data_IF_287814393408
#
_entry.id   IF_287814393408
#
_cell.length_a   1.000
_cell.length_b   1.000
_cell.length_c   1.000
_cell.angle_alpha   90.00
_cell.angle_beta   90.00
_cell.angle_gamma   90.00
#
_symmetry.space_group_name_H-M   'P 1'
#
loop_
_entity.id
_entity.type
_entity.pdbx_description
1 polymer ?
#
# COMPACT_ATOMS: atom_id res chain seq x y z
N UNK A 1 -4.13 -0.66 -11.53
CA UNK A 1 -3.24 -2.08 -11.95
C UNK A 1 -2.30 -2.36 -10.38
N UNK A 2 -2.30 -3.50 -10.04
CA UNK A 2 -2.04 -4.19 -9.09
C UNK A 2 -0.64 -3.70 -8.52
N UNK A 3 -0.78 -3.28 -7.57
CA UNK A 3 1.00 -2.80 -6.65
C UNK A 3 1.89 -4.26 -6.27
N UNK A 4 2.91 -3.96 -6.30
CA UNK A 4 4.15 -4.60 -6.43
C UNK A 4 3.36 -5.51 -5.44
N UNK A 5 4.05 -6.87 -5.16
CA UNK A 5 3.39 -7.49 -3.99
C UNK A 5 5.06 -7.06 -2.71
N UNK A 6 5.88 -6.76 -2.97
CA UNK A 6 7.08 -6.29 -1.94
C UNK A 6 6.16 -5.05 -1.57
N UNK A 7 5.87 -4.15 -2.36
CA UNK A 7 5.34 -2.46 -1.52
C UNK A 7 3.85 -3.01 -0.89
N UNK A 8 3.15 -4.05 -1.16
CA UNK A 8 1.70 -4.20 -0.51
C UNK A 8 2.79 -5.16 1.09
N UNK A 9 3.04 -5.92 1.50
CA UNK A 9 3.83 -6.51 2.12
C UNK A 9 4.56 -5.42 3.11
N UNK A 10 5.36 -4.18 2.92
CA UNK A 10 5.91 -2.69 3.69
C UNK A 10 4.61 -2.27 4.00
N UNK A 11 3.18 -2.32 3.20
CA UNK A 11 2.32 -1.38 3.80
C UNK A 11 1.55 -2.16 4.60
N UNK A 12 1.20 -3.20 4.23
CA UNK A 12 0.91 -4.56 5.82
C UNK A 12 1.91 -4.10 6.86
N UNK A 13 2.89 -4.28 6.61
CA UNK A 13 4.10 -4.00 8.06
C UNK A 13 3.54 -2.33 8.37
N UNK A 14 3.48 -1.97 7.72
CA UNK A 14 2.79 0.12 8.23
C UNK A 14 1.75 -0.11 8.81
N UNK A 15 1.15 -0.36 8.12
CA UNK A 15 -0.55 -1.05 9.01
C UNK A 15 0.00 -1.83 10.66
N UNK A 16 0.55 -3.11 10.19
CA UNK A 16 0.48 -3.29 11.47
C UNK A 16 1.02 -2.50 13.00
N UNK A 17 1.99 -1.74 12.40
CA UNK A 17 2.62 -0.60 13.63
C UNK A 17 1.76 0.42 13.79
N UNK A 18 0.83 0.79 12.76
CA UNK A 18 -0.12 1.50 13.65
C UNK A 18 -1.46 0.96 14.57
N UNK A 19 -2.20 -0.26 14.17
CA UNK A 19 -2.68 -0.64 15.04
C UNK A 19 -1.75 -1.27 16.46
N UNK A 20 -0.39 -1.36 16.57
CA UNK A 20 0.25 -1.64 17.86
C UNK A 20 0.14 -0.18 18.86
N UNK A 21 0.60 1.33 17.76
CA UNK A 21 0.26 2.59 18.51
C UNK A 21 -1.21 2.47 18.69
N UNK A 22 -1.97 2.00 18.39
CA UNK A 22 -3.45 1.99 18.46
C UNK A 22 -3.73 1.41 20.31
N UNK A 23 -2.98 0.15 20.43
CA UNK A 23 -3.00 -0.64 21.77
C UNK A 23 -2.45 0.12 22.41
N UNK A 24 -1.11 0.54 22.27
CA UNK A 24 -0.56 1.28 22.89
C UNK A 24 -1.32 2.55 24.04
N UNK A 25 -2.32 3.39 23.00
CA UNK A 25 -2.72 4.18 23.63
C UNK A 25 -4.13 3.70 24.22
N UNK A 26 -4.33 2.51 23.94
CA UNK A 26 -5.11 1.83 24.81
C UNK A 26 -4.71 1.20 25.87
N UNK A 27 -3.80 0.73 26.53
CA UNK A 27 -2.67 0.71 27.21
C UNK A 27 -2.55 1.94 28.34
N UNK A 28 -2.42 3.05 27.69
CA UNK A 28 -2.26 4.38 28.49
C UNK A 28 -3.43 4.26 29.58
N UNK A 29 -4.64 4.46 28.34
CA UNK A 29 -5.60 4.50 29.23
C UNK A 29 -5.89 3.75 30.57
N UNK A 30 -5.81 2.34 30.50
CA UNK A 30 -5.67 1.68 31.64
C UNK A 30 -4.98 2.04 32.43
N UNK A 31 -3.31 2.65 32.47
CA UNK A 31 -2.69 2.34 33.20
C UNK A 31 -3.36 4.12 34.06
N UNK A 32 -3.93 5.08 33.28
CA UNK A 32 -4.55 5.89 33.94
C UNK A 32 -5.37 5.57 35.02
N UNK A 33 -6.37 4.60 34.46
CA UNK A 33 -7.43 4.15 35.26
C UNK A 33 -6.83 3.57 36.53
N UNK A 34 -5.85 2.62 36.09
CA UNK A 34 -5.30 1.67 37.44
C UNK A 34 -4.37 2.53 38.08
N UNK A 35 -3.84 4.09 37.91
CA UNK A 35 -3.21 4.70 38.74
C UNK A 35 -4.12 5.59 39.78
N UNK A 36 -5.31 5.70 39.01
CA UNK A 36 -6.56 6.70 39.66
C UNK A 36 -6.85 5.77 40.89
N UNK A 37 -7.64 4.15 40.57
CA UNK A 37 -7.82 3.29 41.81
C UNK A 37 -6.89 3.28 42.79
N UNK A 38 -5.81 3.26 42.34
CA UNK A 38 -4.45 3.07 43.22
C UNK A 38 -3.77 4.06 44.28
N UNK A 39 -4.77 5.43 43.46
CA UNK A 39 -4.60 6.39 44.84
C UNK A 39 -5.72 6.67 45.23
N UNK A 40 -6.88 5.94 45.06
CA UNK A 40 -7.90 6.12 45.80
C UNK A 40 -8.07 4.75 47.09
N UNK A 41 -6.74 4.25 46.95
CA UNK A 41 -6.28 3.22 47.81
C UNK A 41 -6.81 1.70 47.88
N UNK A 42 -7.26 1.57 46.86
CA UNK A 42 -7.36 0.34 46.11
C UNK A 42 -5.44 -0.24 45.67
N UNK A 43 -4.62 -0.53 47.11
CA UNK A 43 -3.55 -1.36 46.42
C UNK A 43 -3.54 -2.81 45.63
N UNK A 44 -4.58 -2.86 45.56
CA UNK A 44 -4.69 -4.66 44.68
C UNK A 44 -4.25 -5.02 43.32
N UNK A 45 -4.61 -3.61 42.91
CA UNK A 45 -4.77 -3.55 41.30
C UNK A 45 -3.08 -3.13 40.92
N UNK A 46 -1.92 -2.59 42.12
CA UNK A 46 -0.37 -2.44 41.67
C UNK A 46 0.25 -3.27 41.09
N UNK A 47 0.21 -4.69 41.27
CA UNK A 47 0.30 -5.05 39.92
C UNK A 47 -0.18 -4.95 38.38
N UNK A 48 -0.91 -5.11 38.57
CA UNK A 48 -2.00 -4.62 36.99
C UNK A 48 -1.45 -3.22 36.72
N UNK A 49 -1.35 -2.70 37.37
CA UNK A 49 -0.62 -1.21 36.87
C UNK A 49 1.36 -1.43 36.32
N UNK A 50 1.91 -2.45 37.11
CA UNK A 50 3.13 -2.28 37.15
C UNK A 50 2.94 -3.42 35.53
N UNK A 51 2.35 -4.43 35.20
CA UNK A 51 2.42 -4.77 34.21
C UNK A 51 1.39 -4.05 32.92
N UNK A 52 1.16 -3.24 32.81
CA UNK A 52 0.38 -2.43 31.85
C UNK A 52 1.60 -1.02 31.23
N UNK A 53 1.85 -0.74 32.74
CA UNK A 53 3.21 0.02 32.54
C UNK A 53 4.74 -0.35 31.84
N UNK A 54 4.71 -1.77 32.09
CA UNK A 54 5.84 -2.47 31.08
C UNK A 54 5.67 -2.73 30.17
N UNK A 55 4.50 -3.61 29.72
CA UNK A 55 3.80 -3.50 28.33
C UNK A 55 3.52 -2.22 27.34
N UNK A 56 3.34 -1.12 27.67
CA UNK A 56 3.55 -0.24 27.27
C UNK A 56 4.90 0.45 26.81
N UNK A 57 5.63 0.06 27.66
CA UNK A 57 6.85 0.86 27.90
C UNK A 57 7.81 -0.27 26.58
N UNK A 58 7.60 -1.67 26.73
CA UNK A 58 7.90 -2.66 25.70
C UNK A 58 7.21 -2.43 24.35
N UNK A 59 5.95 -2.19 24.29
CA UNK A 59 5.76 -1.82 22.67
C UNK A 59 5.88 -0.55 22.00
N UNK A 60 6.32 0.76 23.36
CA UNK A 60 7.25 1.67 22.35
C UNK A 60 8.39 1.40 22.05
N UNK A 61 9.00 0.92 22.56
CA UNK A 61 10.63 0.35 21.99
C UNK A 61 9.97 -0.68 20.30
N UNK A 62 9.49 -1.34 20.88
CA UNK A 62 9.31 -2.68 19.39
C UNK A 62 8.67 -1.68 18.22
N UNK A 63 7.58 -0.46 18.26
CA UNK A 63 7.15 -0.02 17.82
C UNK A 63 8.44 1.65 16.96
N UNK A 64 8.78 1.82 17.75
CA UNK A 64 10.25 2.80 17.59
C UNK A 64 11.43 2.03 16.56
N UNK A 65 11.75 1.08 17.23
CA UNK A 65 12.53 -0.49 16.30
C UNK A 65 11.90 -0.38 14.68
N UNK A 66 10.54 -0.54 14.67
CA UNK A 66 10.00 -1.31 13.35
C UNK A 66 9.58 0.27 12.71
N UNK A 67 9.40 1.61 13.28
CA UNK A 67 9.37 2.81 12.45
C UNK A 67 10.74 2.83 11.62
N UNK A 68 12.13 2.85 12.41
CA UNK A 68 12.96 3.36 12.49
C UNK A 68 13.78 1.86 11.18
N UNK A 69 13.44 1.08 11.24
CA UNK A 69 13.42 -0.04 10.03
C UNK A 69 12.60 -0.17 8.85
N UNK A 70 11.53 0.72 9.25
CA UNK A 70 10.78 0.96 7.73
C UNK A 70 11.29 2.54 7.25
N UNK A 71 11.73 3.22 7.65
CA UNK A 71 12.48 4.67 7.42
C UNK A 71 13.80 4.25 6.55
N UNK A 72 14.84 3.39 7.41
CA UNK A 72 15.85 2.63 6.83
C UNK A 72 15.14 2.07 5.28
N UNK A 73 14.52 1.08 5.03
CA UNK A 73 14.17 0.33 4.08
C UNK A 73 13.28 1.56 3.12
N UNK A 74 12.63 2.38 3.43
CA UNK A 74 12.03 3.24 2.71
C UNK A 74 12.91 4.36 2.20
N UNK A 75 13.96 4.54 2.71
CA UNK A 75 15.40 5.11 2.58
C UNK A 75 16.49 4.31 1.52
N UNK A 76 17.07 2.96 2.02
CA UNK A 76 17.34 2.12 0.67
C UNK A 76 16.54 1.81 -0.85
N UNK A 77 15.28 1.95 -0.51
CA UNK A 77 14.21 1.94 -1.92
C UNK A 77 14.13 3.43 -2.19
N UNK A 78 14.42 4.60 -2.05
CA UNK A 78 14.42 5.46 -2.78
C UNK A 78 15.82 5.95 -3.47
N UNK A 79 15.82 5.46 -4.43
CA UNK A 79 16.81 5.90 -5.43
C UNK A 79 17.13 4.64 -6.09
N UNK A 80 16.80 3.23 -5.42
CA UNK A 80 17.09 2.23 -6.09
C UNK A 80 15.38 1.95 -7.18
N UNK A 81 15.50 1.91 -8.08
CA UNK A 81 14.13 1.67 -9.25
C UNK A 81 12.80 1.23 -8.83
N UNK A 82 12.95 0.78 -7.56
CA UNK A 82 11.59 0.52 -7.12
C UNK A 82 10.41 1.54 -6.46
N UNK A 83 10.93 2.46 -6.18
CA UNK A 83 10.18 3.42 -5.65
C UNK A 83 10.60 5.07 -6.54
N UNK A 84 9.82 5.82 -7.43
CA UNK A 84 9.80 6.81 -7.84
C UNK A 84 10.89 7.49 -7.44
N UNK A 85 12.01 8.23 -7.85
CA UNK A 85 12.65 8.95 -7.23
C UNK A 85 12.43 10.47 -6.69
N UNK A 86 11.81 10.42 -5.68
CA UNK A 86 11.42 11.71 -4.44
C UNK A 86 10.10 12.75 -5.15
N UNK A 87 9.60 12.29 -4.50
CA UNK A 87 9.27 13.94 -3.48
C UNK A 87 8.36 15.19 -4.82
N UNK A 88 7.81 14.34 -5.41
CA UNK A 88 6.95 15.18 -6.57
C UNK A 88 5.43 14.54 -6.91
N UNK A 89 4.69 15.43 -6.56
CA UNK A 89 3.02 14.75 -6.69
C UNK A 89 2.45 14.12 -7.66
N UNK A 90 1.44 13.72 -7.21
CA UNK A 90 0.39 12.48 -7.87
C UNK A 90 0.44 13.01 -9.26
N UNK A 91 1.43 12.27 -10.07
CA UNK A 91 0.88 13.05 -11.74
C UNK A 91 -0.35 11.93 -12.10
N UNK A 92 -0.85 12.28 -13.26
CA UNK A 92 -1.72 11.57 -13.96
C UNK A 92 -1.27 10.20 -14.63
N UNK A 93 -1.02 9.16 -14.08
CA UNK A 93 -1.05 8.04 -14.18
C UNK A 93 -1.61 7.62 -15.01
N UNK A 94 -1.21 7.13 -16.18
CA UNK A 94 -2.36 6.37 -17.47
C UNK A 94 -2.55 6.64 -18.58
N UNK A 95 -2.26 8.59 -18.64
CA UNK A 95 -2.39 8.88 -20.38
C UNK A 95 -1.62 8.43 -21.27
N UNK A 96 -0.74 7.83 -21.08
CA UNK A 96 0.57 6.96 -22.14
C UNK A 96 -0.33 6.01 -22.45
N UNK A 97 -0.88 5.13 -21.05
CA UNK A 97 -1.26 3.59 -21.42
C UNK A 97 -3.00 3.60 -22.44
N UNK A 98 -3.96 4.78 -21.46
CA UNK A 98 -4.70 5.09 -22.53
C UNK A 98 -4.28 5.53 -24.10
N UNK A 99 -3.57 5.90 -24.70
CA UNK A 99 -3.30 6.34 -26.08
C UNK A 99 -2.37 5.01 -26.24
N UNK A 100 -1.96 4.52 -25.84
CA UNK A 100 -1.25 3.40 -26.25
C UNK A 100 -2.44 2.28 -26.81
N UNK A 101 -3.37 1.71 -25.55
CA UNK A 101 -4.66 0.75 -26.19
C UNK A 101 -5.47 1.85 -27.10
N UNK A 102 -5.62 3.33 -27.18
CA UNK A 102 -6.65 3.28 -28.51
C UNK A 102 -5.81 3.13 -29.85
N UNK A 103 -4.34 3.58 -29.48
CA UNK A 103 -3.54 3.44 -30.80
C UNK A 103 -3.69 1.52 -31.48
N UNK A 104 -3.49 0.43 -29.91
CA UNK A 104 -3.22 -1.12 -30.33
C UNK A 104 -4.89 -1.18 -30.89
N UNK A 105 -5.84 -0.54 -30.46
CA UNK A 105 -7.59 -0.82 -30.83
C UNK A 105 -7.57 -0.59 -31.98
N UNK A 106 -6.97 0.81 -32.48
CA UNK A 106 -7.13 1.17 -34.32
C UNK A 106 -6.91 0.22 -35.27
N UNK A 107 -5.13 -0.27 -34.30
CA UNK A 107 -4.49 -0.87 -35.73
C UNK A 107 -5.21 -2.30 -35.82
N UNK A 108 -5.54 -3.17 -34.40
CA UNK A 108 -7.14 -3.93 -34.58
C UNK A 108 -8.07 -3.91 -35.66
N UNK A 109 -8.55 -3.02 -35.48
CA UNK A 109 -9.50 -2.37 -36.37
C UNK A 109 -9.28 -2.44 -38.11
N UNK A 110 -7.91 -1.80 -38.38
CA UNK A 110 -7.32 -1.83 -39.76
C UNK A 110 -7.02 -3.21 -39.81
N UNK A 111 -6.10 -4.48 -38.87
CA UNK A 111 -6.05 -5.64 -39.49
C UNK A 111 -6.86 -6.32 -39.83
N UNK A 112 -8.44 -6.21 -38.66
CA UNK A 112 -9.36 -6.88 -39.14
C UNK A 112 -10.08 -5.93 -40.12
N UNK A 113 -9.97 -5.31 -40.94
CA UNK A 113 -10.38 -4.74 -42.25
C UNK A 113 -9.54 -5.28 -43.53
N UNK A 114 -7.98 -5.83 -43.08
CA UNK A 114 -7.34 -6.09 -44.67
C UNK A 114 -7.53 -7.50 -44.50
N UNK A 115 -7.51 -8.32 -43.44
CA UNK A 115 -8.10 -9.94 -43.73
C UNK A 115 -9.77 -9.68 -44.31
N UNK A 116 -10.74 -8.76 -44.64
CA UNK A 116 -11.77 -8.95 -45.79
C UNK A 116 -11.41 -8.10 -46.58
N UNK A 117 -10.31 -7.32 -46.95
CA UNK A 117 -10.59 -7.38 -48.82
C UNK A 117 -9.51 -8.19 -49.76
N UNK A 118 -9.33 -9.33 -49.32
CA UNK A 118 -9.14 -11.05 -50.23
C UNK A 118 -10.10 -11.24 -50.60
N UNK A 119 -11.66 -10.83 -50.68
CA UNK A 119 -12.37 -11.76 -51.27
C UNK A 119 -13.63 -10.65 -51.87
N UNK A 120 -12.75 -9.86 -53.04
CA UNK A 120 -13.50 -9.50 -54.02
C UNK A 120 -12.93 -9.48 -55.42
N UNK A 121 -12.06 -10.18 -55.73
CA UNK A 121 -11.39 -10.43 -56.85
C UNK A 121 -11.64 -11.94 -57.70
N UNK A 122 -12.71 -11.77 -57.96
CA UNK A 122 -12.88 -12.62 -59.15
C UNK A 122 -14.52 -12.24 -59.50
N UNK A 123 -14.62 -11.70 -61.27
CA UNK A 123 -15.71 -12.55 -62.55
C UNK A 123 -17.07 -11.48 -62.29
N UNK A 124 -16.92 -11.14 -62.97
CA UNK A 124 -18.29 -10.60 -64.26
C UNK A 124 -17.22 -10.61 -65.10
N UNK A 125 -17.18 -11.69 -66.24
CA UNK A 125 -16.87 -12.02 -67.69
C UNK A 125 -18.36 -12.86 -67.85
N UNK A 126 -18.78 -11.62 -69.19
CA UNK A 126 -19.73 -11.91 -70.19
C UNK A 126 -21.85 -12.26 -69.49
N UNK A 127 -22.12 -11.39 -70.50
CA UNK A 127 -23.52 -11.74 -70.63
C UNK A 127 -23.45 -10.57 -71.45
N UNK A 128 -23.78 -10.45 -72.82
CA UNK A 128 -24.54 -10.41 -73.78
C UNK A 128 -25.97 -9.02 -74.20
#
# INVERSE_FOLDING_TARGET
MPQPEYIQERLQQLESIDLTLCKMLQEASQVVFTFSELKRGNYQLKPQFQAHIQTFYSDLDSVNENLRNEIKHLDENIGTRLLPINNVNKKAIGLDDDKLLEQIELLKNVLNVDENIDIDVDMDASKE
#
